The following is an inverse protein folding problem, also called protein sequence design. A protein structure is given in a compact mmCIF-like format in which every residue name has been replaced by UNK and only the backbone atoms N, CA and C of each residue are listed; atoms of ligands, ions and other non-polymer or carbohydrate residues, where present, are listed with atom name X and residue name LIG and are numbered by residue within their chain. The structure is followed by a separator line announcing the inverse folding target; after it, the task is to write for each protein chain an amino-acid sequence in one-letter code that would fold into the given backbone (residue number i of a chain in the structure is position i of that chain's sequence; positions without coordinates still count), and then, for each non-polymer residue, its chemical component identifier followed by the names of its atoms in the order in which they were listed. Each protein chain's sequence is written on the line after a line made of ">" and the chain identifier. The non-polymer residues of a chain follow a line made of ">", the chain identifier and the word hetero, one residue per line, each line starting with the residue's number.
data_IF_904871022457
#
_entry.id   IF_904871022457
#
_cell.length_a   1.000
_cell.length_b   1.000
_cell.length_c   1.000
_cell.angle_alpha   90.00
_cell.angle_beta   90.00
_cell.angle_gamma   90.00
#
_symmetry.space_group_name_H-M   'P 1'
#
loop_
_entity.id
_entity.type
_entity.pdbx_description
1 polymer ?
#
# COMPACT_ATOMS: atom_id res chain seq x y z
N UNK A 1 -19.83 10.32 -28.22
CA UNK A 1 -18.25 10.19 -28.02
C UNK A 1 -18.44 10.43 -26.61
N UNK A 2 -19.71 10.30 -25.79
CA UNK A 2 -19.46 10.35 -24.45
C UNK A 2 -19.83 9.06 -23.33
N UNK A 3 -20.78 8.14 -24.07
CA UNK A 3 -20.65 6.36 -23.77
C UNK A 3 -19.68 5.55 -23.17
N UNK A 4 -18.78 5.88 -24.20
CA UNK A 4 -17.76 5.06 -23.46
C UNK A 4 -16.66 5.30 -22.89
N UNK A 5 -16.76 6.87 -22.23
CA UNK A 5 -15.88 6.97 -20.81
C UNK A 5 -16.65 7.13 -19.64
N UNK A 6 -18.21 7.22 -19.81
CA UNK A 6 -18.76 6.44 -19.18
C UNK A 6 -18.48 5.11 -18.41
N UNK A 7 -18.36 4.09 -19.50
CA UNK A 7 -18.38 2.85 -19.11
C UNK A 7 -17.27 2.13 -19.25
N UNK A 8 -15.88 3.31 -19.12
CA UNK A 8 -15.02 2.99 -18.84
C UNK A 8 -14.55 2.83 -17.20
N UNK A 9 -15.25 4.34 -16.71
CA UNK A 9 -15.50 4.75 -15.33
C UNK A 9 -16.20 3.66 -14.82
N UNK A 10 -17.39 3.21 -15.01
CA UNK A 10 -18.17 2.22 -14.24
C UNK A 10 -17.39 0.20 -14.10
N UNK A 11 -16.65 0.57 -15.15
CA UNK A 11 -15.77 -0.53 -15.38
C UNK A 11 -14.33 -0.62 -14.65
N UNK A 12 -13.79 0.30 -14.44
CA UNK A 12 -12.85 0.52 -13.13
C UNK A 12 -13.36 0.53 -12.03
N UNK A 13 -14.52 1.74 -11.81
CA UNK A 13 -15.23 1.79 -10.18
C UNK A 13 -15.08 -0.40 -9.49
N UNK A 14 -16.10 -0.96 -10.93
CA UNK A 14 -16.05 -2.42 -10.29
C UNK A 14 -14.76 -2.91 -9.92
N UNK A 15 -13.83 -2.82 -10.77
CA UNK A 15 -12.53 -3.87 -10.44
C UNK A 15 -11.77 -3.24 -9.50
N UNK A 16 -12.13 -1.75 -8.86
CA UNK A 16 -11.94 -1.57 -8.04
C UNK A 16 -12.34 -2.16 -6.96
N UNK A 17 -13.67 -2.28 -6.99
CA UNK A 17 -14.64 -2.90 -5.76
C UNK A 17 -14.18 -4.46 -5.67
N UNK A 18 -14.22 -5.16 -6.62
CA UNK A 18 -13.53 -6.85 -6.56
C UNK A 18 -12.35 -6.67 -5.84
N UNK A 19 -11.24 -5.97 -6.09
CA UNK A 19 -9.81 -5.82 -6.02
C UNK A 19 -10.14 -6.18 -4.11
N UNK A 20 -10.72 -5.17 -3.71
CA UNK A 20 -11.47 -4.61 -2.23
C UNK A 20 -11.42 -6.46 -1.61
N UNK A 21 -12.77 -6.58 -2.07
CA UNK A 21 -13.58 -7.75 -1.50
C UNK A 21 -13.15 -9.19 -1.49
N UNK A 22 -12.30 -8.91 -2.74
CA UNK A 22 -11.08 -10.71 -3.16
C UNK A 22 -9.81 -10.22 -2.83
N UNK A 23 -8.92 -8.91 -1.70
CA UNK A 23 -8.50 -8.96 -1.86
C UNK A 23 -7.34 -9.96 -0.80
N UNK A 24 -7.70 -10.93 -0.07
CA UNK A 24 -6.92 -11.94 0.77
C UNK A 24 -6.94 -12.92 -0.32
N UNK A 25 -7.90 -13.10 -1.45
CA UNK A 25 -7.49 -14.14 -2.74
C UNK A 25 -6.36 -13.34 -3.34
N UNK A 26 -6.45 -12.15 -3.33
CA UNK A 26 -5.50 -11.69 -4.67
C UNK A 26 -3.68 -10.96 -3.72
N UNK A 27 -4.30 -11.20 -2.70
CA UNK A 27 -2.73 -10.53 -1.74
C UNK A 27 -2.82 -11.28 -0.67
N UNK A 28 -3.01 -12.62 -0.42
CA UNK A 28 -3.16 -13.65 0.42
C UNK A 28 -1.64 -13.42 1.37
N UNK A 29 -0.48 -12.98 1.41
CA UNK A 29 0.47 -12.39 2.41
C UNK A 29 0.52 -10.77 3.05
N UNK A 30 -0.62 -10.15 2.43
CA UNK A 30 -0.57 -8.49 2.81
C UNK A 30 -2.11 -8.85 3.67
N UNK A 31 -2.18 -7.93 4.43
CA UNK A 31 -3.20 -7.24 5.46
C UNK A 31 -3.34 -5.54 4.89
N UNK A 32 -4.55 -5.88 4.23
CA UNK A 32 -4.59 -4.59 3.47
C UNK A 32 -5.51 -3.84 4.93
N UNK A 33 -5.12 -2.37 5.51
CA UNK A 33 -6.30 -1.97 6.55
C UNK A 33 -7.29 -1.36 5.86
N UNK A 34 -8.02 -1.05 7.17
CA UNK A 34 -9.78 -0.48 6.68
C UNK A 34 -9.62 0.98 5.79
N UNK A 35 -8.87 1.85 6.11
CA UNK A 35 -8.37 3.33 5.14
C UNK A 35 -8.42 2.80 3.58
N UNK A 36 -7.84 1.35 3.28
CA UNK A 36 -7.32 1.50 1.78
C UNK A 36 -8.39 0.94 1.36
N UNK A 37 -9.74 0.36 1.35
CA UNK A 37 -10.52 0.28 0.57
C UNK A 37 -11.45 1.56 0.07
N UNK A 38 -11.57 2.60 0.95
CA UNK A 38 -11.92 4.31 0.21
C UNK A 38 -10.89 4.15 -0.45
N UNK A 39 -9.62 4.53 -0.57
CA UNK A 39 -8.59 4.46 -1.17
C UNK A 39 -8.74 3.79 -3.09
N UNK A 40 -8.50 2.58 -3.11
CA UNK A 40 -9.11 1.83 -4.02
C UNK A 40 -10.09 2.21 -4.43
N UNK A 41 -10.98 2.55 -4.30
CA UNK A 41 -12.61 3.08 -4.63
C UNK A 41 -11.62 4.35 -5.59
N UNK A 42 -11.54 5.05 -4.80
CA UNK A 42 -10.83 6.36 -5.35
C UNK A 42 -9.88 6.50 -6.41
N UNK A 43 -8.93 5.52 -6.27
CA UNK A 43 -7.84 5.19 -7.41
C UNK A 43 -8.47 4.38 -8.81
N UNK A 44 -9.59 3.65 -8.15
CA UNK A 44 -10.88 2.57 -9.60
C UNK A 44 -11.40 3.91 -10.58
N UNK A 45 -11.58 5.38 -10.11
CA UNK A 45 -11.94 6.55 -10.84
C UNK A 45 -10.41 6.88 -11.44
N UNK A 46 -9.52 6.52 -11.76
CA UNK A 46 -8.32 6.64 -11.97
C UNK A 46 -7.66 5.79 -12.77
N UNK A 47 -6.72 6.45 -13.84
CA UNK A 47 -5.78 5.06 -14.15
C UNK A 47 -4.90 4.43 -13.64
N UNK A 48 -4.29 4.95 -12.15
CA UNK A 48 -4.07 4.25 -11.41
C UNK A 48 -3.76 2.89 -10.56
N UNK A 49 -4.92 2.47 -10.72
CA UNK A 49 -5.42 1.31 -10.19
C UNK A 49 -4.61 0.42 -10.62
N UNK A 50 -4.21 -0.11 -12.05
CA UNK A 50 -3.19 -1.77 -12.63
C UNK A 50 -2.30 -1.22 -11.71
N UNK A 51 -1.14 0.08 -11.81
CA UNK A 51 0.02 0.19 -10.94
C UNK A 51 -0.76 -0.37 -9.78
N UNK A 52 -1.07 0.29 -8.90
CA UNK A 52 -1.65 -0.24 -7.46
C UNK A 52 -1.72 -1.48 -7.61
N UNK A 53 -2.29 -2.52 -8.26
CA UNK A 53 -2.62 -3.64 -8.08
C UNK A 53 -0.95 -4.79 -8.36
N UNK A 54 -0.57 -4.52 -8.97
CA UNK A 54 0.97 -4.40 -9.89
C UNK A 54 2.35 -4.14 -8.48
N UNK A 55 1.94 -3.03 -7.54
CA UNK A 55 2.68 -2.96 -6.99
C UNK A 55 2.54 -4.09 -5.57
N UNK A 56 1.40 -4.12 -5.50
CA UNK A 56 0.57 -4.91 -3.95
C UNK A 56 0.89 -5.79 -4.64
N UNK A 57 1.08 -6.47 -5.93
CA UNK A 57 1.23 -8.00 -6.04
C UNK A 57 2.98 -8.18 -5.71
N UNK A 58 3.67 -7.40 -6.08
CA UNK A 58 5.11 -7.51 -5.97
C UNK A 58 5.93 -7.18 -4.80
N UNK A 59 4.78 -7.14 -3.87
CA UNK A 59 5.07 -6.83 -1.92
C UNK A 59 4.48 -7.97 -1.64
N UNK A 60 3.36 -8.51 -1.86
CA UNK A 60 3.03 -9.75 -1.55
C UNK A 60 3.83 -11.15 -1.90
N UNK A 61 4.14 -11.43 -2.80
CA UNK A 61 4.94 -11.90 -3.84
C UNK A 61 6.50 -12.15 -2.74
N UNK A 62 6.72 -11.20 -2.88
CA UNK A 62 8.30 -11.27 -1.83
C UNK A 62 8.37 -11.63 -0.21
N UNK A 63 6.67 -11.11 0.08
CA UNK A 63 6.53 -11.49 1.50
C UNK A 63 6.14 -12.72 1.22
N UNK A 64 5.22 -13.88 0.56
CA UNK A 64 5.53 -15.14 0.45
C UNK A 64 6.52 -16.01 0.65
N UNK A 65 8.10 -14.97 0.10
CA UNK A 65 9.17 -15.45 0.13
C UNK A 65 9.59 -15.65 1.99
N UNK A 66 9.02 -14.77 2.14
CA UNK A 66 9.77 -14.40 4.12
C UNK A 66 9.46 -15.61 4.97
N UNK A 67 10.32 -16.87 4.85
CA UNK A 67 10.35 -17.68 5.82
C UNK A 67 10.72 -17.46 7.28
N UNK A 68 11.75 -16.63 7.46
CA UNK A 68 12.44 -16.43 8.68
C UNK A 68 13.12 -15.09 9.08
N UNK A 69 13.59 -15.06 10.48
CA UNK A 69 14.34 -13.71 10.45
C UNK A 69 13.60 -12.54 9.88
N UNK A 70 14.29 -11.32 10.43
CA UNK A 70 13.75 -10.01 10.30
C UNK A 70 13.48 -9.92 8.79
N UNK A 71 12.45 -9.22 8.21
CA UNK A 71 12.19 -8.57 6.88
C UNK A 71 13.23 -7.60 6.19
N UNK A 72 13.77 -8.41 5.28
CA UNK A 72 14.80 -7.52 4.66
C UNK A 72 14.98 -6.79 3.71
N UNK A 73 14.28 -5.18 4.10
CA UNK A 73 13.91 -4.27 2.98
C UNK A 73 15.14 -3.75 1.56
N UNK A 74 16.92 -4.76 2.20
CA UNK A 74 17.47 -3.96 1.25
C UNK A 74 17.22 -5.20 0.03
N UNK A 75 17.05 -6.17 0.42
CA UNK A 75 16.10 -7.58 -0.34
C UNK A 75 15.13 -7.40 -1.01
N UNK A 76 14.07 -6.53 -0.35
CA UNK A 76 13.06 -6.36 -0.84
C UNK A 76 13.29 -5.41 -2.17
N UNK A 77 14.21 -4.37 -2.22
CA UNK A 77 14.81 -3.28 -3.13
C UNK A 77 15.77 -4.31 -4.00
N UNK A 78 16.43 -5.43 -3.66
CA UNK A 78 17.08 -5.73 -4.61
C UNK A 78 16.87 -6.88 -5.55
N UNK A 79 15.45 -7.75 -5.09
CA UNK A 79 14.84 -8.64 -6.02
C UNK A 79 13.88 -8.16 -6.44
N UNK A 80 12.86 -7.19 -6.36
CA UNK A 80 11.60 -6.72 -6.59
C UNK A 80 11.89 -5.48 -7.55
N UNK A 81 10.83 -5.09 -8.24
CA UNK A 81 10.95 -3.44 -9.08
C UNK A 81 10.50 -2.23 -8.14
N UNK A 82 10.47 -2.76 -6.84
CA UNK A 82 9.86 -1.82 -5.90
C UNK A 82 10.88 -1.15 -5.46
N UNK A 83 10.36 0.45 -5.11
CA UNK A 83 11.20 1.23 -4.43
C UNK A 83 11.04 1.66 -3.37
N UNK A 84 11.35 1.09 -2.04
CA UNK A 84 11.14 1.31 -1.14
C UNK A 84 11.84 1.98 0.20
N UNK A 85 11.35 2.84 1.06
CA UNK A 85 12.30 3.90 1.62
C UNK A 85 11.60 3.43 3.50
N UNK A 86 12.15 4.12 4.38
CA UNK A 86 11.73 4.62 5.25
C UNK A 86 11.65 6.22 5.34
N UNK A 87 10.80 7.11 6.02
CA UNK A 87 10.31 8.51 6.29
C UNK A 87 12.10 8.61 6.90
N UNK A 88 12.11 10.05 7.04
CA UNK A 88 12.83 10.83 7.41
C UNK A 88 12.99 11.00 8.77
N UNK A 89 14.00 11.09 9.57
CA UNK A 89 14.16 11.76 10.94
C UNK A 89 13.07 12.49 11.05
N UNK A 90 13.28 13.91 10.53
CA UNK A 90 12.84 15.21 10.79
C UNK A 90 11.04 14.89 10.11
N UNK A 91 10.74 13.91 9.36
CA UNK A 91 9.53 13.91 9.26
C UNK A 91 8.71 13.14 9.56
N UNK A 92 9.59 11.89 10.60
CA UNK A 92 8.70 11.44 11.56
C UNK A 92 8.88 12.42 12.69
N UNK A 93 9.87 13.32 13.30
CA UNK A 93 9.39 14.07 14.62
C UNK A 93 8.15 14.95 14.08
N UNK A 94 8.09 15.49 13.51
CA UNK A 94 7.14 16.80 12.71
C UNK A 94 5.82 16.09 12.03
N UNK A 95 5.76 14.82 11.73
CA UNK A 95 4.30 14.05 11.46
C UNK A 95 4.32 12.70 11.20
N UNK A 96 5.13 11.86 12.31
CA UNK A 96 4.59 10.34 12.60
C UNK A 96 2.65 10.53 12.86
N UNK A 97 2.53 11.29 13.62
CA UNK A 97 0.94 11.06 13.58
C UNK A 97 0.61 10.91 12.34
N UNK A 98 0.79 11.25 11.07
CA UNK A 98 -0.21 11.06 9.52
C UNK A 98 0.54 10.02 9.38
N UNK A 99 1.54 9.15 9.62
CA UNK A 99 1.91 7.85 9.62
C UNK A 99 1.25 6.44 10.64
N UNK A 100 0.45 6.94 11.33
CA UNK A 100 -0.21 5.84 12.23
C UNK A 100 -1.97 5.53 12.00
N UNK A 101 -1.82 4.11 11.23
CA UNK A 101 -3.02 3.71 11.19
C UNK A 101 -3.42 2.74 11.51
N UNK A 102 -4.87 2.43 11.23
CA UNK A 102 -5.59 1.36 12.03
C UNK A 102 -5.32 0.00 11.73
N UNK A 103 -4.52 -1.17 12.69
CA UNK A 103 -4.85 -2.50 11.92
C UNK A 103 -6.15 -2.78 12.10
N UNK A 104 -6.27 -4.07 11.58
CA UNK A 104 -7.52 -4.99 11.91
C UNK A 104 -8.31 -4.82 13.12
N UNK A 105 -6.97 -5.24 14.22
CA UNK A 105 -7.87 -5.26 15.50
C UNK A 105 -7.91 -4.10 16.55
N UNK A 106 -7.93 -2.95 15.55
CA UNK A 106 -7.84 -1.52 16.57
C UNK A 106 -7.16 -0.64 16.46
N UNK A 107 -5.73 -1.85 17.13
CA UNK A 107 -4.34 -1.01 17.52
C UNK A 107 -3.94 -0.10 16.67
N UNK A 108 -3.07 0.56 16.70
CA UNK A 108 -2.21 1.87 15.61
C UNK A 108 -1.14 1.54 15.89
N UNK A 109 -0.37 1.47 14.46
CA UNK A 109 1.04 1.23 14.28
C UNK A 109 1.68 2.45 13.36
N UNK A 110 2.81 2.62 13.29
CA UNK A 110 3.50 3.40 12.68
C UNK A 110 4.46 2.49 11.37
N UNK A 111 3.34 3.28 10.01
CA UNK A 111 4.00 3.05 9.14
C UNK A 111 4.74 3.69 8.17
N UNK A 112 6.29 3.83 8.54
CA UNK A 112 7.13 4.52 8.20
C UNK A 112 7.64 4.12 6.94
N UNK A 113 7.77 2.67 6.41
CA UNK A 113 8.15 2.34 5.41
C UNK A 113 7.30 2.44 4.53
N UNK A 114 7.57 2.97 2.78
CA UNK A 114 6.68 3.18 1.84
C UNK A 114 6.99 2.66 0.64
N UNK A 115 6.60 2.26 -0.08
CA UNK A 115 6.58 2.09 -1.49
C UNK A 115 6.31 3.28 -2.08
N UNK A 116 7.32 4.00 -3.11
CA UNK A 116 7.19 5.00 -4.29
C UNK A 116 7.14 4.26 -5.49
N UNK A 117 5.91 5.17 -6.42
CA UNK A 117 5.63 4.87 -7.47
C UNK A 117 5.10 5.93 -8.34
N UNK A 118 5.80 6.61 -8.87
CA UNK A 118 5.16 7.89 -9.29
C UNK A 118 4.93 8.86 -8.50
N UNK A 119 3.66 9.32 -8.03
CA UNK A 119 3.26 10.70 -7.10
C UNK A 119 2.56 9.50 -5.94
N UNK A 120 1.80 8.04 -5.94
CA UNK A 120 1.85 7.22 -5.22
C UNK A 120 3.07 6.65 -4.07
N UNK A 121 2.19 6.73 -2.44
CA UNK A 121 3.04 6.17 -1.74
C UNK A 121 1.94 4.61 -0.91
N UNK A 122 2.60 3.95 -0.38
CA UNK A 122 2.17 2.67 -0.34
C UNK A 122 2.74 2.57 1.21
N UNK A 123 2.47 3.45 2.49
CA UNK A 123 2.69 3.00 3.56
C UNK A 123 2.25 1.71 4.31
N UNK A 124 2.94 0.88 5.00
CA UNK A 124 3.14 -0.29 4.93
C UNK A 124 4.18 -0.68 6.47
N UNK A 125 3.40 -1.10 7.23
CA UNK A 125 3.85 -1.54 8.16
C UNK A 125 4.13 -3.41 8.51
N UNK A 126 5.41 -3.61 9.15
CA UNK A 126 6.24 -5.43 9.01
C UNK A 126 6.28 -5.92 10.64
N UNK A 127 5.02 -6.67 11.11
CA UNK A 127 5.01 -7.14 12.28
C UNK A 127 6.44 -8.41 11.79
N UNK A 128 7.45 -8.29 12.52
CA UNK A 128 8.61 -9.49 12.75
C UNK A 128 8.07 -10.62 13.27
N UNK A 129 7.12 -10.10 14.44
CA UNK A 129 7.30 -11.65 15.19
C UNK A 129 5.78 -11.83 15.06
N UNK A 130 5.16 -11.40 14.83
CA UNK A 130 3.89 -12.46 13.38
C UNK A 130 4.22 -12.53 11.86
N UNK A 131 5.33 -12.20 11.62
CA UNK A 131 5.94 -12.15 10.14
C UNK A 131 4.46 -11.99 9.09
N UNK A 132 3.69 -10.23 9.45
CA UNK A 132 2.48 -10.23 8.78
C UNK A 132 3.13 -8.75 8.12
N UNK A 133 2.86 -8.45 7.12
CA UNK A 133 2.75 -7.15 6.51
C UNK A 133 1.21 -6.10 6.21
N UNK A 134 1.34 -4.73 7.06
CA UNK A 134 -0.09 -4.60 6.79
C UNK A 134 0.25 -3.40 5.75
N UNK A 135 -0.70 -2.87 5.02
CA UNK A 135 -0.50 -1.95 4.09
C UNK A 135 -1.99 -0.82 5.04
N UNK A 136 -1.33 0.29 5.09
CA UNK A 136 -1.85 1.22 5.32
C UNK A 136 -2.42 2.32 5.34
N UNK A 137 -1.82 3.03 4.16
CA UNK A 137 -2.24 3.66 2.96
C UNK A 137 -1.61 4.02 1.51
N UNK A 138 -2.95 3.70 0.55
CA UNK A 138 -2.39 3.98 -0.64
C UNK A 138 -2.54 5.42 -1.14
N UNK A 139 -1.80 6.21 -1.98
CA UNK A 139 -2.09 7.83 -2.31
C UNK A 139 -1.39 8.58 -2.45
N UNK A 140 -1.22 10.05 -2.45
CA UNK A 140 -0.35 10.61 -2.95
C UNK A 140 0.43 11.23 -1.71
N UNK A 141 1.36 11.77 -1.74
CA UNK A 141 2.28 12.12 -0.75
C UNK A 141 1.58 12.87 0.64
N UNK A 142 1.70 11.77 1.86
CA UNK A 142 1.48 12.41 3.00
C UNK A 142 2.48 13.93 3.13
N UNK A 143 1.90 14.76 3.92
CA UNK A 143 2.49 15.86 4.44
C UNK A 143 4.38 15.58 5.15
N UNK A 144 5.16 16.19 4.54
CA UNK A 144 6.51 16.31 4.98
C UNK A 144 7.09 17.12 5.63
N UNK A 145 8.21 17.22 6.34
CA UNK A 145 9.04 18.42 6.36
C UNK A 145 9.27 19.13 5.03
N UNK A 146 8.76 20.09 4.85
CA UNK A 146 9.29 21.39 3.17
C UNK A 146 10.95 21.26 4.22
N UNK A 147 11.59 20.91 3.15
CA UNK A 147 13.17 21.49 2.87
C UNK A 147 13.27 22.86 2.80
#
# INVERSE_FOLDING_TARGET
>A
HKPWIQQRQIEQLQRSINVWEKRTEFFPNLILCGDVKGQLKKAGMSSYLTQIIERLRALDNFVSDWKSGAFNLDLLNAQTNLRVSGESDSTMRLHSGQRKFKLPDGRRETFELHVKTGDLRFHFYVDNHERKVYVGYIGPHLPTSSN
#
